data_IF_962649494010
#
_entry.id   IF_962649494010
#
_cell.length_a   1.000
_cell.length_b   1.000
_cell.length_c   1.000
_cell.angle_alpha   90.00
_cell.angle_beta   90.00
_cell.angle_gamma   90.00
#
_symmetry.space_group_name_H-M   'P 1'
#
loop_
_entity.id
_entity.type
_entity.pdbx_description
1 polymer ?
#
# COMPACT_ATOMS: atom_id res chain seq x y z
N UNK A 1 -24.34 -9.68 -3.25
CA UNK A 1 -24.25 -10.95 -2.16
C UNK A 1 -23.44 -11.88 -3.09
N UNK A 2 -22.33 -12.09 -2.83
CA UNK A 2 -21.41 -13.34 -3.22
C UNK A 2 -21.88 -14.70 -2.17
N UNK A 3 -21.40 -15.56 -2.68
CA UNK A 3 -21.45 -16.86 -2.02
C UNK A 3 -20.08 -17.29 -1.17
N UNK A 4 -19.69 -17.32 0.10
CA UNK A 4 -18.68 -17.49 0.45
C UNK A 4 -17.69 -18.88 -0.07
N UNK A 5 -18.27 -19.52 -0.78
CA UNK A 5 -17.89 -20.90 -1.20
C UNK A 5 -19.10 -21.44 -2.12
N UNK A 6 -18.18 -22.65 -2.80
CA UNK A 6 -18.83 -23.49 -3.87
C UNK A 6 -18.30 -24.92 -3.54
N UNK A 7 -19.59 -25.57 -3.84
CA UNK A 7 -19.58 -27.06 -3.33
C UNK A 7 -20.29 -27.78 -4.42
N UNK A 8 -20.30 -28.24 -5.22
CA UNK A 8 -21.24 -29.53 -6.33
C UNK A 8 -21.28 -30.22 -5.33
N UNK A 9 -23.04 -30.26 -6.13
CA UNK A 9 -24.13 -31.25 -5.83
C UNK A 9 -23.82 -32.71 -5.47
N UNK A 10 -23.02 -32.80 -6.41
CA UNK A 10 -22.42 -34.30 -6.37
C UNK A 10 -21.28 -34.91 -5.46
N UNK A 11 -21.11 -33.62 -4.60
CA UNK A 11 -19.46 -33.92 -3.96
C UNK A 11 -20.10 -33.29 -2.01
N UNK A 12 -21.29 -33.51 -2.06
CA UNK A 12 -21.88 -32.10 -1.08
C UNK A 12 -21.73 -33.35 0.52
N UNK A 13 -21.75 -33.84 0.53
CA UNK A 13 -21.90 -35.09 1.46
C UNK A 13 -20.20 -35.19 2.23
N UNK A 14 -19.10 -35.57 1.03
CA UNK A 14 -17.75 -34.88 1.57
C UNK A 14 -16.96 -34.26 1.75
N UNK A 15 -17.69 -33.13 1.29
CA UNK A 15 -17.23 -31.42 0.89
C UNK A 15 -17.56 -30.06 1.85
N UNK A 16 -18.77 -30.89 2.28
CA UNK A 16 -19.04 -29.79 3.28
C UNK A 16 -18.91 -29.39 4.26
N UNK A 17 -18.32 -30.23 5.28
CA UNK A 17 -18.01 -30.39 6.48
C UNK A 17 -16.89 -29.64 5.95
N UNK A 18 -15.54 -29.98 5.17
CA UNK A 18 -14.89 -29.30 5.07
C UNK A 18 -14.98 -28.25 5.16
N UNK A 19 -15.31 -27.76 3.92
CA UNK A 19 -15.39 -26.06 3.51
C UNK A 19 -16.55 -25.51 4.51
N UNK A 20 -17.15 -26.16 5.26
CA UNK A 20 -18.05 -25.12 6.66
C UNK A 20 -16.63 -24.84 7.85
N UNK A 21 -15.61 -26.06 7.89
CA UNK A 21 -14.88 -26.09 8.43
C UNK A 21 -13.65 -24.90 8.49
N UNK A 22 -13.47 -24.88 7.17
CA UNK A 22 -12.62 -23.71 6.90
C UNK A 22 -13.29 -22.62 6.37
N UNK A 23 -14.39 -22.27 6.52
CA UNK A 23 -15.03 -21.08 6.45
C UNK A 23 -15.06 -20.65 7.98
N UNK A 24 -15.22 -21.20 8.67
CA UNK A 24 -15.29 -21.02 10.79
C UNK A 24 -13.88 -20.73 10.91
N UNK A 25 -12.73 -21.43 10.34
CA UNK A 25 -11.40 -21.15 10.60
C UNK A 25 -11.10 -20.25 10.75
N UNK A 26 -11.45 -20.09 9.06
CA UNK A 26 -11.10 -17.96 8.56
C UNK A 26 -11.77 -16.92 9.40
N UNK A 27 -13.32 -17.35 9.79
CA UNK A 27 -13.92 -16.51 10.14
C UNK A 27 -13.67 -16.49 11.99
N UNK A 28 -13.14 -17.34 12.46
CA UNK A 28 -12.43 -17.12 13.59
C UNK A 28 -10.97 -16.19 13.79
N UNK A 29 -10.25 -16.43 13.26
CA UNK A 29 -8.81 -16.21 12.55
C UNK A 29 -9.27 -14.79 12.68
N UNK A 30 -10.41 -14.24 11.74
CA UNK A 30 -10.26 -12.49 11.68
C UNK A 30 -11.02 -11.74 13.16
N UNK A 31 -12.17 -12.55 13.69
CA UNK A 31 -12.51 -12.17 15.06
C UNK A 31 -10.97 -11.85 15.51
N UNK A 32 -10.35 -12.73 16.12
CA UNK A 32 -9.57 -13.30 17.09
C UNK A 32 -8.00 -11.81 16.66
N UNK A 33 -7.97 -11.87 15.34
CA UNK A 33 -7.42 -10.85 14.96
C UNK A 33 -8.07 -9.41 15.25
N UNK A 34 -9.37 -8.89 15.19
CA UNK A 34 -10.08 -7.90 15.23
C UNK A 34 -10.14 -7.51 16.57
N UNK A 35 -10.07 -8.87 17.58
CA UNK A 35 -9.63 -8.42 19.29
C UNK A 35 -8.32 -8.37 19.40
N UNK A 36 -7.40 -8.86 18.92
CA UNK A 36 -6.00 -8.72 19.18
C UNK A 36 -5.49 -7.08 18.79
N UNK A 37 -6.26 -6.52 17.82
CA UNK A 37 -6.47 -5.61 17.58
C UNK A 37 -6.69 -3.99 18.54
N UNK A 38 -7.77 -4.62 18.92
CA UNK A 38 -8.83 -3.97 19.92
C UNK A 38 -8.04 -3.95 21.31
N UNK A 39 -6.78 -4.65 21.63
CA UNK A 39 -5.90 -4.65 22.93
C UNK A 39 -5.06 -3.90 22.75
N UNK A 40 -4.14 -4.04 21.37
CA UNK A 40 -3.44 -3.04 21.03
C UNK A 40 -3.29 -1.48 21.72
N UNK A 41 -2.25 -0.96 22.70
CA UNK A 41 -2.46 0.27 23.06
C UNK A 41 -1.99 1.22 21.75
N UNK A 42 -3.39 2.32 21.95
CA UNK A 42 -4.11 2.82 20.63
C UNK A 42 -2.97 4.71 20.49
N UNK A 43 -2.35 4.37 21.65
CA UNK A 43 -2.02 6.08 21.79
C UNK A 43 -0.63 6.16 20.92
N UNK A 44 -0.06 5.01 20.16
CA UNK A 44 1.19 4.89 19.23
C UNK A 44 1.30 4.18 18.50
N UNK A 45 1.11 4.19 17.29
CA UNK A 45 1.71 2.63 16.16
C UNK A 45 2.67 3.62 15.80
N UNK A 46 3.77 2.59 15.60
CA UNK A 46 5.72 2.86 14.55
C UNK A 46 5.74 1.58 13.89
N UNK A 47 6.02 1.49 12.89
CA UNK A 47 6.67 0.38 11.99
C UNK A 47 7.54 1.14 10.91
N UNK A 48 8.28 0.18 10.34
CA UNK A 48 8.81 0.24 9.20
C UNK A 48 8.40 -0.61 8.14
N UNK A 49 8.76 -0.64 6.84
CA UNK A 49 8.43 -1.37 5.66
C UNK A 49 10.05 -0.91 4.74
N UNK A 50 10.31 -1.62 4.22
CA UNK A 50 11.02 -2.23 3.16
C UNK A 50 10.29 -2.80 2.23
N UNK A 51 10.05 -1.68 1.26
CA UNK A 51 9.31 -2.17 -0.03
C UNK A 51 10.90 -2.45 -1.40
N UNK A 52 10.92 -3.20 -2.11
CA UNK A 52 11.06 -3.50 -3.00
C UNK A 52 10.12 -2.55 -4.36
N UNK A 53 10.74 -3.22 -5.50
CA UNK A 53 10.37 -2.08 -6.61
C UNK A 53 8.49 -2.90 -7.35
N UNK A 54 8.02 -3.73 -6.27
CA UNK A 54 6.46 -4.21 -6.33
C UNK A 54 5.54 -3.49 -5.94
N UNK A 55 4.94 -2.67 -7.15
CA UNK A 55 3.85 -1.93 -7.05
C UNK A 55 2.52 -2.43 -6.68
N UNK A 56 2.67 -4.04 -6.33
CA UNK A 56 1.69 -4.30 -5.74
C UNK A 56 1.31 -4.41 -4.39
N UNK A 57 2.47 -3.77 -3.90
CA UNK A 57 2.57 -3.89 -2.01
C UNK A 57 2.03 -2.19 -1.47
N UNK A 58 1.56 -1.21 -2.75
CA UNK A 58 1.60 0.04 -2.16
C UNK A 58 0.23 0.51 -1.95
N UNK A 59 -0.89 -0.17 -2.50
CA UNK A 59 -2.15 -0.36 -1.92
C UNK A 59 -2.43 -1.00 -0.77
N UNK A 60 -1.89 -2.20 -0.49
CA UNK A 60 -1.77 -2.66 1.39
C UNK A 60 -1.19 -1.65 1.73
N UNK A 61 -0.62 -1.38 1.76
CA UNK A 61 0.18 -0.46 2.91
C UNK A 61 -0.83 0.53 3.22
N UNK A 62 -0.78 1.17 2.00
CA UNK A 62 -2.42 2.81 2.06
C UNK A 62 -3.18 2.16 2.74
N UNK A 63 -4.06 1.27 2.86
CA UNK A 63 -4.85 0.16 3.28
C UNK A 63 -4.24 0.16 5.02
N UNK A 64 -3.49 -0.18 5.22
CA UNK A 64 -3.00 -0.72 6.83
C UNK A 64 -2.60 0.75 7.21
N UNK A 65 -2.67 1.70 6.73
CA UNK A 65 -2.12 3.12 7.16
C UNK A 65 -3.86 4.12 7.41
N UNK A 66 -4.39 3.85 6.54
CA UNK A 66 -5.78 4.32 6.52
C UNK A 66 -6.68 3.76 7.88
N UNK A 67 -6.41 2.25 7.70
CA UNK A 67 -7.07 1.57 8.90
C UNK A 67 -6.42 1.89 10.64
N UNK A 68 -5.28 2.40 10.49
CA UNK A 68 -4.32 2.24 11.48
C UNK A 68 -4.64 4.28 12.44
N UNK A 69 -4.76 5.05 11.03
CA UNK A 69 -5.09 5.90 11.07
C UNK A 69 -6.87 6.34 11.67
N UNK A 70 -7.52 5.87 11.36
CA UNK A 70 -9.20 5.30 11.86
C UNK A 70 -9.23 4.99 12.94
N UNK A 71 -8.17 3.95 13.49
CA UNK A 71 -7.85 3.54 14.50
C UNK A 71 -7.59 4.57 15.82
N UNK A 72 -7.00 5.15 15.66
CA UNK A 72 -6.16 6.11 16.33
C UNK A 72 -6.96 7.50 16.25
N UNK A 73 -8.51 7.14 16.00
CA UNK A 73 -9.05 8.62 15.97
C UNK A 73 -8.74 9.87 15.39
N UNK A 74 -7.12 10.22 14.84
CA UNK A 74 -6.63 11.59 14.55
C UNK A 74 -7.63 12.12 13.71
N UNK A 75 -8.15 11.92 12.46
CA UNK A 75 -8.97 12.56 11.78
C UNK A 75 -10.55 11.94 11.78
N UNK A 76 -10.86 12.44 10.65
CA UNK A 76 -12.57 11.76 10.15
C UNK A 76 -11.94 11.32 8.80
N UNK A 77 -12.81 10.75 8.21
CA UNK A 77 -13.19 10.02 7.29
C UNK A 77 -12.73 10.55 5.63
N UNK A 78 -12.94 12.05 5.29
CA UNK A 78 -12.84 12.70 4.46
C UNK A 78 -10.93 13.08 5.03
N UNK A 79 -10.12 13.04 6.17
CA UNK A 79 -9.11 13.43 6.31
C UNK A 79 -8.10 11.94 6.00
N UNK A 80 -8.41 10.86 6.31
CA UNK A 80 -8.43 9.15 5.91
C UNK A 80 -8.21 9.37 4.57
N UNK A 81 -9.33 9.74 3.97
CA UNK A 81 -9.19 9.37 2.38
C UNK A 81 -7.46 10.31 1.50
N UNK A 82 -7.66 11.57 2.04
CA UNK A 82 -6.23 12.55 1.55
C UNK A 82 -5.58 11.91 2.07
N UNK A 83 -5.00 11.61 3.36
CA UNK A 83 -4.19 10.54 4.01
C UNK A 83 -3.63 9.71 2.72
N UNK A 84 -4.76 8.72 3.03
CA UNK A 84 -4.48 7.66 1.57
C UNK A 84 -4.12 8.00 0.42
N UNK A 85 -4.34 9.03 -0.58
CA UNK A 85 -4.33 9.82 -1.78
C UNK A 85 -2.78 10.01 -1.58
N UNK A 86 -2.45 11.02 -0.80
CA UNK A 86 -0.69 11.60 -0.68
C UNK A 86 -0.01 10.45 -0.41
N UNK A 87 -0.45 9.45 0.39
CA UNK A 87 0.47 8.32 0.68
C UNK A 87 1.21 7.74 -0.90
N UNK A 88 -0.05 7.71 -1.29
CA UNK A 88 0.03 6.41 -2.63
C UNK A 88 0.50 7.40 -3.79
N UNK A 89 0.65 8.67 -3.53
CA UNK A 89 1.03 9.59 -4.52
C UNK A 89 2.63 9.84 -4.36
N UNK A 90 2.80 9.76 -2.66
CA UNK A 90 4.60 9.90 -2.35
C UNK A 90 4.86 8.31 -2.72
N UNK A 91 4.53 7.25 -2.17
CA UNK A 91 5.03 5.65 -2.75
C UNK A 91 4.80 5.85 -4.35
N UNK A 92 4.28 5.75 -5.47
CA UNK A 92 4.40 5.87 -7.06
C UNK A 92 5.56 6.81 -7.25
N UNK A 93 5.76 8.22 -6.68
CA UNK A 93 6.80 9.20 -6.95
C UNK A 93 7.90 8.52 -6.79
N UNK A 94 8.25 7.72 -5.51
CA UNK A 94 9.90 7.18 -4.85
C UNK A 94 9.47 5.76 -5.99
N UNK A 95 8.50 5.11 -6.16
CA UNK A 95 8.74 3.71 -7.10
C UNK A 95 9.16 4.55 -8.78
N UNK A 96 8.41 5.35 -8.95
CA UNK A 96 8.76 5.89 -10.64
C UNK A 96 9.24 6.79 -11.13
N UNK A 97 9.53 8.08 -10.09
CA UNK A 97 10.52 8.96 -10.04
C UNK A 97 11.88 8.75 -9.89
N UNK A 98 11.69 8.32 -8.22
CA UNK A 98 13.25 8.02 -7.58
C UNK A 98 13.89 6.51 -8.11
N UNK A 99 12.92 5.61 -7.75
CA UNK A 99 14.09 4.07 -8.26
C UNK A 99 14.16 3.49 -9.57
N UNK A 100 13.03 3.67 -10.56
CA UNK A 100 12.83 3.73 -12.02
C UNK A 100 13.39 4.36 -12.72
N UNK A 101 13.59 5.53 -12.23
CA UNK A 101 14.03 6.85 -13.39
C UNK A 101 12.72 7.36 -14.57
N UNK A 102 11.99 7.07 -14.28
CA UNK A 102 11.19 7.18 -15.65
C UNK A 102 10.46 8.47 -15.65
N UNK A 103 11.00 9.66 -16.74
CA UNK A 103 10.79 10.36 -17.53
C UNK A 103 9.23 11.10 -16.68
N UNK A 104 8.92 12.45 -16.31
CA UNK A 104 7.67 13.00 -16.42
C UNK A 104 6.39 12.63 -17.81
N UNK A 105 7.70 13.04 -18.61
CA UNK A 105 6.39 12.78 -19.88
C UNK A 105 5.90 11.16 -20.03
N UNK A 106 6.13 9.83 -19.34
CA UNK A 106 5.98 9.07 -19.43
C UNK A 106 5.25 8.54 -18.33
N UNK A 107 5.08 9.30 -17.08
CA UNK A 107 4.60 9.33 -15.89
C UNK A 107 3.16 8.62 -15.80
N UNK A 108 2.15 9.33 -16.93
CA UNK A 108 0.55 9.26 -17.00
C UNK A 108 0.38 7.89 -17.70
N UNK A 109 1.45 7.10 -18.42
CA UNK A 109 1.30 5.92 -19.19
C UNK A 109 1.83 4.87 -18.08
N UNK A 110 2.57 5.27 -17.16
CA UNK A 110 2.60 4.10 -16.26
C UNK A 110 2.38 4.07 -15.22
N UNK A 111 1.23 4.87 -14.63
CA UNK A 111 0.46 4.94 -13.76
C UNK A 111 -0.60 4.35 -14.03
N UNK A 112 -1.27 4.44 -15.27
CA UNK A 112 -1.98 4.00 -16.04
C UNK A 112 -2.09 2.49 -16.24
N UNK A 113 -1.03 2.11 -17.03
CA UNK A 113 -0.74 0.83 -16.91
C UNK A 113 -0.59 0.17 -15.39
N UNK A 114 -0.28 0.71 -14.05
CA UNK A 114 0.00 0.04 -13.06
C UNK A 114 -1.87 -0.28 -12.66
N UNK A 115 -2.58 1.10 -12.41
CA UNK A 115 -3.98 1.04 -12.58
C UNK A 115 -5.00 -0.12 -12.73
N UNK A 116 -4.33 -0.61 -14.26
CA UNK A 116 -4.83 -1.38 -14.80
C UNK A 116 -4.34 -2.98 -14.46
N UNK A 117 -3.84 -3.30 -13.87
CA UNK A 117 -3.43 -4.60 -12.89
C UNK A 117 -2.44 -5.04 -14.10
N UNK A 118 -2.25 -4.09 -15.28
CA UNK A 118 -0.98 -5.15 -16.22
C UNK A 118 0.39 -4.84 -15.44
N UNK A 119 0.40 -6.54 -15.98
CA UNK A 119 2.51 -6.47 -15.51
C UNK A 119 2.98 -5.30 -16.16
N UNK A 120 3.78 -4.29 -15.48
CA UNK A 120 4.52 -2.86 -15.82
C UNK A 120 5.33 -3.47 -17.06
N UNK A 121 5.04 -3.65 -18.39
CA UNK A 121 5.60 -3.89 -19.38
C UNK A 121 6.06 -2.21 -19.74
N UNK A 122 6.84 -1.54 -19.03
CA UNK A 122 7.73 0.03 -18.82
C UNK A 122 8.25 -0.85 -20.37
N UNK A 123 8.45 -0.14 -21.23
CA UNK A 123 9.31 -0.39 -22.35
C UNK A 123 10.43 0.96 -21.02
N UNK A 124 10.93 0.60 -20.66
CA UNK A 124 12.62 0.81 -20.28
C UNK A 124 13.44 0.71 -21.82
N UNK A 125 13.36 1.99 -22.08
CA UNK A 125 13.84 2.62 -23.89
C UNK A 125 15.92 2.20 -23.21
N UNK A 126 16.00 1.53 -22.10
CA UNK A 126 17.40 1.40 -21.63
C UNK A 126 17.37 -0.02 -21.33
N UNK A 127 17.91 -1.06 -21.34
CA UNK A 127 18.34 -2.45 -20.88
C UNK A 127 17.88 -2.13 -19.43
N UNK A 128 17.26 -3.35 -19.03
CA UNK A 128 16.89 -3.52 -17.88
C UNK A 128 18.07 -3.61 -17.10
N UNK A 129 18.38 -2.09 -16.16
CA UNK A 129 19.71 -2.65 -15.42
C UNK A 129 19.53 -3.14 -13.91
N UNK A 130 19.88 -3.91 -13.71
CA UNK A 130 19.51 -4.71 -12.33
C UNK A 130 19.59 -3.84 -10.92
N UNK A 131 20.57 -3.19 -11.25
CA UNK A 131 20.90 -1.83 -10.66
C UNK A 131 19.54 -1.16 -10.04
N UNK A 132 18.90 -1.03 -10.84
CA UNK A 132 17.46 0.08 -10.33
C UNK A 132 16.27 -0.98 -10.27
N UNK A 133 16.62 -2.60 -10.69
CA UNK A 133 15.57 -3.25 -9.93
C UNK A 133 15.74 -3.90 -8.66
N UNK A 134 17.08 -3.67 -8.17
CA UNK A 134 17.70 -3.94 -6.69
C UNK A 134 17.16 -2.39 -5.63
N UNK A 135 16.92 -1.64 -6.06
CA UNK A 135 16.42 -0.26 -5.26
C UNK A 135 15.20 -1.00 -4.66
N UNK A 136 15.67 -0.25 -3.52
CA UNK A 136 14.21 -0.47 -2.11
C UNK A 136 13.46 0.85 -1.86
N UNK A 137 12.32 0.92 -1.79
CA UNK A 137 11.83 2.03 -1.19
C UNK A 137 11.61 1.99 0.75
N UNK A 138 12.04 2.79 1.67
CA UNK A 138 12.07 2.75 2.95
C UNK A 138 10.93 3.61 3.28
N UNK A 139 10.06 3.29 4.56
CA UNK A 139 8.64 3.62 4.75
C UNK A 139 9.15 3.67 6.25
N UNK A 140 8.86 4.99 6.77
CA UNK A 140 8.55 4.76 8.23
C UNK A 140 7.24 5.45 8.81
N UNK A 141 6.30 4.77 9.25
CA UNK A 141 5.59 5.56 9.70
C UNK A 141 4.81 5.13 11.30
N UNK A 142 5.14 6.49 11.73
CA UNK A 142 4.58 6.66 13.24
C UNK A 142 2.84 7.61 12.88
N UNK A 143 2.23 6.94 14.26
CA UNK A 143 0.88 7.16 14.27
C UNK A 143 0.46 7.69 15.47
N UNK A 144 -0.13 8.65 16.32
CA UNK A 144 -0.44 8.73 17.66
C UNK A 144 -1.98 9.18 17.78
N UNK A 145 -2.73 9.50 18.60
CA UNK A 145 -4.00 10.37 18.74
C UNK A 145 -3.69 12.02 18.35
N UNK A 146 -2.83 12.15 18.30
CA UNK A 146 -2.25 13.63 17.61
C UNK A 146 -1.39 13.55 16.84
N UNK A 147 -0.53 12.97 15.75
CA UNK A 147 -0.15 13.25 14.57
C UNK A 147 0.03 11.76 13.84
N UNK A 148 0.07 11.90 12.42
CA UNK A 148 0.88 11.06 11.87
C UNK A 148 1.97 11.55 10.96
N UNK A 149 3.45 10.97 11.01
CA UNK A 149 4.59 11.28 10.19
C UNK A 149 4.21 10.31 9.89
N UNK A 150 4.95 10.55 8.39
CA UNK A 150 5.29 9.46 7.17
C UNK A 150 6.94 10.03 6.80
N UNK A 151 7.93 9.23 6.36
CA UNK A 151 8.96 9.60 6.04
C UNK A 151 9.53 8.27 4.59
N UNK A 152 9.22 8.77 3.59
CA UNK A 152 9.49 8.27 2.67
C UNK A 152 11.09 8.05 2.28
N UNK A 153 11.61 7.41 1.45
CA UNK A 153 12.95 7.31 1.18
C UNK A 153 13.03 6.10 -0.03
N UNK A 154 13.20 6.82 -1.30
CA UNK A 154 14.27 5.65 -2.66
C UNK A 154 15.42 5.70 -2.67
N UNK A 155 15.69 4.95 -3.20
CA UNK A 155 17.01 4.88 -3.84
C UNK A 155 17.74 5.43 -5.07
N UNK A 156 16.68 6.28 -5.34
CA UNK A 156 16.83 7.00 -6.60
C UNK A 156 17.97 8.11 -6.20
N UNK A 157 18.41 8.71 -7.51
CA UNK A 157 19.35 9.81 -7.78
C UNK A 157 18.95 11.03 -6.81
N UNK A 158 17.71 11.09 -6.74
CA UNK A 158 17.00 12.88 -6.17
C UNK A 158 16.92 13.79 -7.27
N UNK A 159 16.24 14.99 -6.66
CA UNK A 159 16.28 15.75 -8.12
C UNK A 159 16.83 17.00 -7.23
N UNK A 160 17.19 18.45 -7.85
CA UNK A 160 16.99 19.43 -7.46
C UNK A 160 16.35 20.23 -6.66
N UNK A 161 16.84 20.57 -5.73
CA UNK A 161 15.54 21.23 -5.02
C UNK A 161 15.28 22.88 -4.98
N UNK A 162 16.70 23.01 -5.68
CA UNK A 162 16.53 24.48 -6.07
C UNK A 162 15.71 24.82 -7.79
N UNK A 163 15.18 23.44 -8.13
CA UNK A 163 14.29 23.86 -9.59
C UNK A 163 12.71 23.25 -8.80
N UNK A 164 12.58 23.39 -7.56
CA UNK A 164 11.29 23.31 -7.05
C UNK A 164 10.32 24.82 -7.09
N UNK A 165 9.49 25.21 -7.90
CA UNK A 165 8.80 26.59 -7.64
C UNK A 165 8.31 26.80 -6.21
N UNK A 166 8.82 27.76 -5.55
CA UNK A 166 8.98 27.93 -4.34
C UNK A 166 7.26 28.84 -3.89
N UNK A 167 6.22 28.63 -5.12
CA UNK A 167 5.05 28.87 -4.80
C UNK A 167 4.03 28.02 -4.33
N UNK A 168 4.24 27.49 -2.50
CA UNK A 168 3.33 27.06 -1.96
C UNK A 168 2.92 27.97 -1.16
N UNK A 169 1.97 29.21 -1.54
CA UNK A 169 1.34 29.83 -0.28
C UNK A 169 0.18 28.94 0.02
N UNK A 170 -0.28 28.90 0.72
CA UNK A 170 -1.59 28.13 0.95
C UNK A 170 -2.99 28.93 0.79
#
# INVERSE_FOLDING_TARGET
QGAASYVPKSQLADKLSDTVREILARARASRSYEALLGRLNRSEFTFFVELGNDASLIDPLVDLVQQTVARARLCDSSGQLRIGVALREALLNALLHGNLEISLERMDDAREQLMSQRELSIPIDRPVDEALLARRIFVNVRISTEEARFVIRDEGPGFDVSSVPTSWEP
#
